data_IF_335699287525
#
_entry.id   IF_335699287525
#
_cell.length_a   1.000
_cell.length_b   1.000
_cell.length_c   1.000
_cell.angle_alpha   90.00
_cell.angle_beta   90.00
_cell.angle_gamma   90.00
#
_symmetry.space_group_name_H-M   'P 1'
#
loop_
_entity.id
_entity.type
_entity.pdbx_description
1 polymer ?
#
# COMPACT_ATOMS: atom_id res chain seq x y z
N UNK A 1 49.95 27.87 -16.68
CA UNK A 1 49.43 26.10 -16.45
C UNK A 1 49.75 25.27 -15.20
N UNK A 2 50.39 26.17 -14.03
CA UNK A 2 51.32 25.43 -13.20
C UNK A 2 50.12 25.88 -11.93
N UNK A 3 49.07 25.05 -11.74
CA UNK A 3 48.03 25.00 -10.77
C UNK A 3 47.60 23.84 -9.85
N UNK A 4 47.58 22.95 -10.93
CA UNK A 4 47.67 21.48 -10.62
C UNK A 4 48.56 20.63 -9.86
N UNK A 5 49.71 21.49 -9.38
CA UNK A 5 50.67 20.88 -8.70
C UNK A 5 50.91 21.27 -6.79
N UNK A 6 50.10 22.25 -6.97
CA UNK A 6 50.14 22.71 -5.58
C UNK A 6 49.67 21.82 -4.61
N UNK A 7 50.84 21.62 -3.75
CA UNK A 7 50.55 20.95 -2.24
C UNK A 7 48.72 20.99 -2.17
N UNK A 8 48.42 22.42 -1.85
CA UNK A 8 47.15 22.88 -1.50
C UNK A 8 45.96 22.22 -2.28
N UNK A 9 46.29 22.24 -3.59
CA UNK A 9 45.50 21.31 -4.52
C UNK A 9 45.06 19.79 -4.59
N UNK A 10 46.27 19.26 -4.37
CA UNK A 10 46.83 18.14 -3.69
C UNK A 10 45.48 17.49 -2.58
N UNK A 11 45.74 18.49 -1.84
CA UNK A 11 45.47 17.95 -0.32
C UNK A 11 44.00 17.89 -0.42
N UNK A 12 43.46 19.09 -1.05
CA UNK A 12 41.85 19.00 -1.21
C UNK A 12 41.36 18.31 -2.39
N UNK A 13 41.96 17.56 -3.03
CA UNK A 13 41.39 16.46 -3.84
C UNK A 13 41.63 15.26 -3.37
N UNK A 14 42.67 14.97 -2.55
CA UNK A 14 42.97 13.81 -1.47
C UNK A 14 41.83 13.93 -0.87
N UNK A 15 41.64 14.69 0.05
CA UNK A 15 40.32 14.86 1.14
C UNK A 15 38.78 14.50 0.64
N UNK A 16 38.64 15.40 -0.92
CA UNK A 16 37.75 14.92 -1.69
C UNK A 16 37.20 13.67 -2.01
N UNK A 17 38.70 12.89 -2.31
CA UNK A 17 38.56 11.52 -2.84
C UNK A 17 38.01 10.49 -1.59
N UNK A 18 38.47 11.09 -0.47
CA UNK A 18 38.37 10.61 1.17
C UNK A 18 37.08 10.46 1.49
N UNK A 19 36.24 11.39 1.51
CA UNK A 19 34.88 11.70 1.75
C UNK A 19 34.11 11.02 0.19
N UNK A 20 34.37 10.95 -0.72
CA UNK A 20 33.70 9.89 -1.55
C UNK A 20 33.66 8.23 -1.53
N UNK A 21 34.74 7.80 -0.73
CA UNK A 21 35.36 6.34 -0.42
C UNK A 21 34.41 6.38 0.88
N UNK A 22 34.44 7.06 2.02
CA UNK A 22 33.73 7.17 3.24
C UNK A 22 31.82 7.14 2.48
N UNK A 23 31.71 7.98 1.66
CA UNK A 23 30.04 7.89 1.80
C UNK A 23 29.44 6.49 0.61
N UNK A 24 30.61 6.24 -0.17
CA UNK A 24 30.43 4.68 -1.40
C UNK A 24 30.38 3.37 0.18
N UNK A 25 31.29 3.84 1.09
CA UNK A 25 31.46 2.44 1.92
C UNK A 25 29.92 2.78 3.03
N UNK A 26 29.91 3.61 3.12
CA UNK A 26 28.16 4.25 3.86
C UNK A 26 26.98 3.37 3.63
N UNK A 27 27.09 3.65 1.84
CA UNK A 27 25.89 3.06 0.71
C UNK A 27 26.14 1.91 1.41
N UNK A 28 27.27 1.09 1.13
CA UNK A 28 26.80 -0.17 0.95
C UNK A 28 26.99 -1.02 2.02
N UNK A 29 26.81 -0.32 2.90
CA UNK A 29 26.55 -1.23 4.84
C UNK A 29 25.34 -0.64 4.52
N UNK A 30 24.32 0.67 3.97
CA UNK A 30 23.10 0.30 4.03
C UNK A 30 22.21 -0.42 2.88
N UNK A 31 22.60 -0.62 2.21
CA UNK A 31 21.96 -1.79 0.91
C UNK A 31 22.00 -3.26 1.86
N UNK A 32 23.37 -3.42 2.77
CA UNK A 32 22.91 -4.75 3.22
C UNK A 32 22.55 -4.35 4.22
N UNK A 33 22.16 -3.54 5.17
CA UNK A 33 21.40 -3.41 6.36
C UNK A 33 19.66 -3.54 5.81
N UNK A 34 19.52 -2.89 4.96
CA UNK A 34 18.01 -3.36 4.67
C UNK A 34 17.91 -4.40 3.93
N UNK A 35 18.17 -4.82 2.43
CA UNK A 35 18.58 -6.82 2.45
C UNK A 35 18.56 -7.45 3.38
N UNK A 36 19.10 -7.17 4.66
CA UNK A 36 19.01 -8.64 5.68
C UNK A 36 17.46 -7.91 6.70
N UNK A 37 17.05 -6.63 6.70
CA UNK A 37 15.87 -6.06 7.18
C UNK A 37 14.60 -7.13 6.17
N UNK A 38 15.10 -6.22 5.19
CA UNK A 38 13.90 -7.95 4.32
C UNK A 38 13.78 -9.13 4.18
N UNK A 39 15.01 -9.91 4.53
CA UNK A 39 15.05 -11.26 4.90
C UNK A 39 14.42 -11.54 6.23
N UNK A 40 15.15 -11.11 7.02
CA UNK A 40 14.15 -11.25 8.65
C UNK A 40 12.65 -10.28 8.34
N UNK A 41 11.94 -9.83 7.81
CA UNK A 41 10.62 -9.72 7.86
C UNK A 41 10.07 -10.78 7.19
N UNK A 42 10.73 -11.08 5.80
CA UNK A 42 10.03 -12.03 4.87
C UNK A 42 9.89 -13.75 6.01
N UNK A 43 11.19 -13.94 6.81
CA UNK A 43 11.42 -15.25 7.72
C UNK A 43 10.27 -14.81 8.67
N UNK A 44 9.84 -13.72 9.29
CA UNK A 44 8.98 -13.56 10.02
C UNK A 44 6.90 -13.69 9.72
N UNK A 45 7.22 -13.39 8.30
CA UNK A 45 5.77 -12.98 7.76
C UNK A 45 5.81 -14.62 6.96
N UNK A 46 6.53 -15.62 6.61
CA UNK A 46 6.08 -17.07 6.80
C UNK A 46 5.50 -17.76 7.99
N UNK A 47 5.96 -17.87 8.87
CA UNK A 47 5.03 -18.74 9.95
C UNK A 47 4.07 -18.17 10.37
N UNK A 48 3.79 -16.51 10.05
CA UNK A 48 2.69 -16.16 10.36
C UNK A 48 1.42 -16.47 9.19
N UNK A 49 1.39 -16.27 7.66
CA UNK A 49 0.89 -17.01 6.86
C UNK A 49 0.89 -18.39 7.06
N UNK A 50 1.62 -19.21 7.55
CA UNK A 50 1.51 -20.73 8.09
C UNK A 50 0.50 -21.02 8.82
N UNK A 51 0.86 -20.07 9.97
CA UNK A 51 -0.39 -20.41 11.36
C UNK A 51 -1.82 -19.89 11.16
N UNK A 52 -2.00 -18.68 10.37
CA UNK A 52 -3.10 -18.21 9.63
C UNK A 52 -3.74 -18.93 9.04
N UNK A 53 -3.04 -19.99 7.84
CA UNK A 53 -2.88 -20.93 6.70
C UNK A 53 -4.20 -22.41 7.58
N UNK A 54 -3.59 -22.58 8.77
CA UNK A 54 -3.34 -23.62 9.62
C UNK A 54 -4.73 -23.60 10.40
N UNK A 55 -5.25 -21.83 11.06
CA UNK A 55 -5.62 -22.03 11.81
C UNK A 55 -7.51 -21.69 10.41
N UNK A 56 -6.92 -21.41 9.07
CA UNK A 56 -8.22 -21.30 9.08
C UNK A 56 -8.86 -23.08 8.32
N UNK A 57 -7.90 -23.56 8.22
CA UNK A 57 -8.19 -24.70 7.94
C UNK A 57 -8.81 -25.52 8.89
N UNK A 58 -8.87 -25.31 10.14
CA UNK A 58 -9.23 -26.18 11.09
C UNK A 58 -10.91 -25.62 11.30
N UNK A 59 -10.92 -24.30 11.18
CA UNK A 59 -12.15 -23.51 11.08
C UNK A 59 -13.48 -24.23 10.30
N UNK A 60 -12.87 -25.19 9.11
CA UNK A 60 -13.88 -25.55 7.98
C UNK A 60 -13.73 -26.88 8.12
N UNK A 61 -13.31 -27.60 9.41
CA UNK A 61 -13.78 -29.20 9.39
C UNK A 61 -15.13 -29.64 9.33
N UNK A 62 -15.00 -30.69 8.43
CA UNK A 62 -16.58 -31.05 7.83
C UNK A 62 -16.35 -31.11 6.11
N UNK A 63 -17.08 -31.82 5.18
CA UNK A 63 -17.56 -31.61 4.30
C UNK A 63 -17.89 -30.76 3.33
N UNK A 64 -18.51 -29.94 4.00
CA UNK A 64 -18.67 -28.63 3.20
C UNK A 64 -17.91 -27.65 2.99
N UNK A 65 -17.39 -27.60 4.65
CA UNK A 65 -15.85 -26.58 4.91
C UNK A 65 -15.08 -26.74 4.13
N UNK A 66 -14.73 -28.21 3.64
CA UNK A 66 -13.12 -28.36 2.99
C UNK A 66 -13.81 -28.05 1.29
N UNK A 67 -15.26 -27.92 1.06
CA UNK A 67 -15.61 -26.97 -0.26
C UNK A 67 -15.21 -25.99 -0.32
N UNK A 68 -15.83 -25.36 1.11
CA UNK A 68 -15.77 -23.53 0.88
C UNK A 68 -14.38 -23.44 1.27
N UNK A 69 -13.49 -24.09 1.86
CA UNK A 69 -11.91 -23.68 1.62
C UNK A 69 -11.43 -23.68 0.00
N UNK A 70 -11.69 -24.75 -0.92
CA UNK A 70 -11.45 -24.79 -1.89
C UNK A 70 -11.69 -23.84 -2.54
N UNK A 71 -12.91 -23.40 -2.89
CA UNK A 71 -13.85 -22.32 -3.35
C UNK A 71 -13.22 -21.06 -2.90
N UNK A 72 -12.73 -20.76 -1.59
CA UNK A 72 -11.63 -19.53 -1.52
C UNK A 72 -10.09 -19.27 -1.95
N UNK A 73 -9.58 -20.35 -1.56
CA UNK A 73 -8.64 -20.09 -2.59
C UNK A 73 -8.80 -20.46 -4.03
N UNK A 74 -9.23 -20.93 -4.53
CA UNK A 74 -9.67 -20.22 -5.79
C UNK A 74 -9.90 -18.57 -6.47
N UNK A 75 -10.59 -17.89 -5.13
CA UNK A 75 -11.05 -16.27 -5.19
C UNK A 75 -9.92 -15.88 -4.58
N UNK A 76 -8.68 -16.20 -4.19
CA UNK A 76 -7.51 -15.05 -3.46
C UNK A 76 -6.72 -15.08 -4.32
N UNK A 77 -6.49 -15.19 -5.53
CA UNK A 77 -5.18 -14.38 -6.97
C UNK A 77 -6.60 -13.29 -7.00
N UNK A 78 -7.48 -13.09 -6.84
CA UNK A 78 -9.00 -12.21 -7.82
C UNK A 78 -9.05 -11.04 -6.62
N UNK A 79 -8.75 -11.93 -4.93
CA UNK A 79 -8.85 -10.46 -3.95
C UNK A 79 -7.26 -10.24 -3.80
N UNK A 80 -6.33 -10.87 -4.23
CA UNK A 80 -5.03 -10.29 -3.90
C UNK A 80 -5.03 -9.16 -5.49
N UNK A 81 -5.29 -9.23 -6.29
CA UNK A 81 -5.39 -8.64 -7.38
C UNK A 81 -6.30 -7.22 -6.46
N UNK A 82 -7.66 -7.58 -6.62
CA UNK A 82 -8.33 -6.10 -6.28
C UNK A 82 -7.55 -5.59 -4.11
N UNK A 83 -6.92 -6.26 -4.12
CA UNK A 83 -6.60 -5.76 -2.43
C UNK A 83 -5.12 -4.83 -2.84
N UNK A 84 -4.62 -5.26 -4.43
CA UNK A 84 -2.95 -4.27 -4.99
C UNK A 84 -3.88 -3.27 -5.31
N UNK A 85 -5.24 -3.32 -6.40
CA UNK A 85 -5.92 -1.77 -6.76
C UNK A 85 -5.94 -1.09 -5.43
N UNK A 86 -6.32 -1.65 -4.89
CA UNK A 86 -7.16 -0.78 -3.33
C UNK A 86 -5.74 -0.16 -2.76
N UNK A 87 -4.73 -0.49 -2.85
CA UNK A 87 -3.60 0.10 -2.38
C UNK A 87 -2.85 1.52 -3.22
N UNK A 88 -3.58 1.04 -4.80
CA UNK A 88 -3.39 2.28 -5.43
C UNK A 88 -3.97 3.51 -5.06
N UNK A 89 -4.92 3.07 -4.65
CA UNK A 89 -6.37 4.16 -3.87
C UNK A 89 -5.77 4.44 -3.34
N UNK A 90 -5.37 3.80 -1.73
CA UNK A 90 -4.72 3.99 -0.51
C UNK A 90 -3.55 5.52 -1.06
N UNK A 91 -2.32 4.84 -1.63
CA UNK A 91 -1.49 5.85 -2.16
C UNK A 91 -1.87 7.54 -2.86
N UNK A 92 -3.45 6.88 -3.76
CA UNK A 92 -3.41 8.29 -4.20
C UNK A 92 -3.83 9.21 -3.17
N UNK A 93 -4.51 8.66 -2.37
CA UNK A 93 -5.79 9.30 -0.93
C UNK A 93 -4.52 9.89 -0.23
N UNK A 94 -3.70 9.15 -0.22
CA UNK A 94 -2.64 9.83 0.68
C UNK A 94 -1.90 11.03 0.19
N UNK A 95 -1.76 10.96 -1.32
CA UNK A 95 -0.83 11.96 -2.11
C UNK A 95 -1.88 13.21 -2.26
N UNK A 96 -2.77 12.84 -2.40
CA UNK A 96 -4.48 14.06 -2.50
C UNK A 96 -4.24 14.75 -1.31
N UNK A 97 -4.07 14.16 0.06
CA UNK A 97 -3.79 14.81 1.40
C UNK A 97 -2.66 15.47 1.65
N UNK A 98 -1.54 15.14 1.36
CA UNK A 98 -0.51 15.79 1.16
C UNK A 98 -0.39 17.00 0.41
N UNK A 99 -0.75 16.82 -0.87
CA UNK A 99 -1.10 17.80 -1.69
C UNK A 99 -2.38 18.75 -0.88
N UNK A 100 -3.14 18.90 -0.17
CA UNK A 100 -4.08 19.29 0.50
C UNK A 100 -3.00 20.62 1.50
N UNK A 101 -2.61 19.53 1.97
CA UNK A 101 -1.77 20.01 3.33
C UNK A 101 -0.38 21.17 3.05
N UNK A 102 -0.30 20.59 1.66
CA UNK A 102 1.09 21.60 1.19
C UNK A 102 0.26 23.18 0.34
N UNK A 103 1.27 23.91 1.35
CA UNK A 103 1.17 25.48 0.65
C UNK A 103 1.57 25.70 -1.00
N UNK A 104 2.90 24.79 -1.18
CA UNK A 104 3.45 24.67 -2.77
C UNK A 104 2.30 24.56 -3.45
N UNK A 105 1.25 23.33 -3.41
CA UNK A 105 0.41 22.67 -4.07
C UNK A 105 -0.85 24.08 -4.44
N UNK A 106 -0.77 24.14 -6.01
CA UNK A 106 -2.29 24.84 -6.10
C UNK A 106 -3.68 24.27 -5.93
N UNK A 107 -4.42 25.43 -5.90
CA UNK A 107 -5.79 24.64 -5.71
C UNK A 107 -6.19 24.13 -6.79
N UNK A 108 -6.13 24.51 -7.94
CA UNK A 108 -6.15 24.12 -9.65
C UNK A 108 -5.61 22.33 -9.53
N UNK A 109 -4.37 22.10 -9.06
CA UNK A 109 -3.72 20.83 -9.08
C UNK A 109 -4.74 19.89 -7.83
N UNK A 110 -4.91 20.47 -6.67
CA UNK A 110 -5.58 19.86 -5.91
C UNK A 110 -6.74 18.79 -6.52
N UNK A 111 -7.61 20.23 -6.90
CA UNK A 111 -9.12 19.61 -7.46
C UNK A 111 -8.89 18.44 -8.84
N UNK A 112 -7.79 18.68 -9.79
CA UNK A 112 -7.15 17.68 -10.22
C UNK A 112 -6.98 16.15 -9.98
N UNK A 113 -6.13 16.12 -8.96
CA UNK A 113 -5.69 15.30 -8.33
C UNK A 113 -6.85 14.50 -7.53
N UNK A 114 -8.16 15.01 -6.79
CA UNK A 114 -9.47 14.64 -6.62
C UNK A 114 -10.30 14.01 -7.95
N UNK A 115 -10.11 14.72 -8.80
CA UNK A 115 -11.24 13.81 -10.22
C UNK A 115 -10.48 13.03 -11.12
N UNK A 116 -8.89 12.61 -10.91
CA UNK A 116 -7.89 11.86 -11.37
C UNK A 116 -8.56 10.96 -11.03
N UNK A 117 -8.29 10.72 -9.07
CA UNK A 117 -8.91 9.82 -8.41
C UNK A 117 -10.20 8.83 -8.15
N UNK A 118 -10.86 9.75 -8.24
CA UNK A 118 -12.41 9.68 -9.10
C UNK A 118 -12.80 8.70 -10.15
N UNK A 119 -11.89 8.81 -11.26
CA UNK A 119 -12.06 8.35 -12.46
C UNK A 119 -11.02 7.13 -12.58
N UNK A 120 -9.84 7.12 -12.07
CA UNK A 120 -9.55 6.25 -11.72
C UNK A 120 -10.13 4.71 -10.97
N UNK A 121 -10.89 4.92 -9.82
CA UNK A 121 -11.95 4.17 -9.07
C UNK A 121 -12.84 3.29 -9.98
N UNK A 122 -13.24 4.44 -11.05
CA UNK A 122 -14.70 4.52 -11.77
C UNK A 122 -14.01 3.22 -12.81
N UNK A 123 -13.10 3.42 -13.39
CA UNK A 123 -12.90 2.60 -14.44
C UNK A 123 -11.64 1.43 -13.98
N UNK A 124 -11.91 1.22 -12.17
CA UNK A 124 -10.81 -0.03 -11.65
C UNK A 124 -12.38 -1.42 -11.33
N UNK A 125 -12.37 -2.33 -12.85
CA UNK A 125 -13.36 -3.71 -12.40
C UNK A 125 -13.20 -4.41 -11.40
N UNK A 126 -11.70 -4.40 -10.49
CA UNK A 126 -11.78 -5.01 -9.43
C UNK A 126 -12.49 -4.38 -8.43
N UNK A 127 -12.64 -3.47 -8.28
CA UNK A 127 -13.26 -2.19 -7.17
C UNK A 127 -14.11 -1.77 -7.28
N UNK A 128 -15.07 -1.85 -8.63
CA UNK A 128 -16.08 -1.41 -9.03
C UNK A 128 -17.31 -1.83 -7.61
N UNK A 129 -17.36 -2.68 -7.30
CA UNK A 129 -18.28 -3.14 -6.32
C UNK A 129 -18.30 -2.45 -5.18
N UNK A 130 -17.69 -1.56 -4.78
CA UNK A 130 -17.05 -0.69 -3.22
C UNK A 130 -17.59 0.21 -3.25
N UNK A 131 -18.27 0.96 -4.87
CA UNK A 131 -19.54 1.85 -5.06
C UNK A 131 -18.54 3.22 -4.59
N UNK A 132 -17.21 3.46 -4.99
CA UNK A 132 -16.21 4.46 -3.23
C UNK A 132 -16.24 6.03 -4.20
N UNK A 133 -17.65 6.26 -5.14
CA UNK A 133 -16.92 7.66 -5.56
C UNK A 133 -18.17 8.19 -4.85
N UNK A 134 -19.38 8.29 -4.20
CA UNK A 134 -20.01 8.80 -2.67
C UNK A 134 -18.87 8.99 -1.65
N UNK A 135 -17.88 7.75 -1.35
CA UNK A 135 -17.08 8.10 0.01
C UNK A 135 -15.85 8.69 -0.71
N UNK A 136 -15.40 8.47 -1.72
CA UNK A 136 -14.37 9.81 -2.43
C UNK A 136 -14.40 11.31 -2.30
N UNK A 137 -15.97 11.16 -2.11
CA UNK A 137 -16.40 12.75 -1.97
C UNK A 137 -16.59 13.44 -0.52
N UNK A 138 -17.37 12.23 -0.17
CA UNK A 138 -17.45 12.66 1.49
C UNK A 138 -15.54 12.48 2.05
N UNK A 139 -14.89 11.64 1.74
CA UNK A 139 -13.29 11.97 2.17
C UNK A 139 -12.91 13.29 1.65
N UNK A 140 -13.18 13.85 0.62
CA UNK A 140 -12.40 15.46 -0.03
C UNK A 140 -13.15 16.22 0.38
N UNK A 141 -14.68 16.16 0.86
CA UNK A 141 -15.55 17.16 1.82
C UNK A 141 -15.22 17.61 2.92
N UNK A 142 -15.22 16.97 3.95
CA UNK A 142 -14.54 16.29 5.03
C UNK A 142 -13.24 16.02 5.82
N UNK A 143 -12.44 15.54 5.19
CA UNK A 143 -10.62 15.48 5.48
C UNK A 143 -10.34 16.37 5.41
N UNK A 144 -10.40 17.73 6.29
CA UNK A 144 -9.60 18.97 5.62
C UNK A 144 -8.42 19.13 6.57
N UNK A 145 -8.49 18.48 8.02
CA UNK A 145 -7.71 18.35 9.06
C UNK A 145 -5.99 17.74 8.63
N UNK A 146 -5.25 18.75 9.13
CA UNK A 146 -3.62 18.57 8.78
C UNK A 146 -3.35 18.50 10.14
N UNK A 147 -2.35 17.23 10.55
CA UNK A 147 -2.17 17.21 11.92
C UNK A 147 -0.56 18.43 12.17
N UNK A 148 0.05 18.99 11.22
CA UNK A 148 1.08 20.28 11.25
C UNK A 148 0.76 20.50 9.48
N UNK A 149 1.58 22.08 9.51
CA UNK A 149 1.71 22.75 8.37
C UNK A 149 2.85 22.26 7.66
N UNK A 150 3.62 21.60 8.10
CA UNK A 150 4.77 20.91 7.51
C UNK A 150 5.01 19.05 7.45
N UNK A 151 3.41 19.05 8.02
CA UNK A 151 3.19 17.10 7.74
C UNK A 151 4.36 16.25 7.28
N UNK A 152 5.06 15.86 9.16
CA UNK A 152 6.06 15.23 8.64
C UNK A 152 5.70 13.27 8.86
N UNK A 153 4.43 13.02 8.96
CA UNK A 153 3.90 12.06 10.08
C UNK A 153 2.29 12.18 9.30
N UNK A 154 2.78 11.09 7.94
CA UNK A 154 1.22 10.81 7.35
C UNK A 154 0.52 9.99 8.75
N UNK A 155 0.61 9.58 9.29
CA UNK A 155 -0.38 8.53 10.19
C UNK A 155 -0.91 9.48 11.61
N UNK A 156 -0.83 10.23 11.53
CA UNK A 156 -1.14 11.22 12.76
C UNK A 156 -2.52 12.02 12.37
N UNK A 157 -2.63 12.13 11.04
CA UNK A 157 -4.22 12.79 10.57
C UNK A 157 -5.17 11.67 11.12
N UNK A 158 -6.03 12.01 11.77
CA UNK A 158 -7.40 11.54 11.90
C UNK A 158 -8.08 11.65 11.14
N UNK A 159 -8.05 11.03 9.94
CA UNK A 159 -8.93 11.43 8.63
C UNK A 159 -9.55 10.38 8.31
N UNK A 160 -10.88 10.37 8.12
CA UNK A 160 -12.44 10.05 7.78
C UNK A 160 -11.50 8.90 6.31
N UNK A 161 -10.47 9.10 5.47
CA UNK A 161 -9.97 8.42 4.52
C UNK A 161 -9.53 6.81 5.47
N UNK A 162 -8.97 6.92 6.72
CA UNK A 162 -8.35 5.90 6.93
C UNK A 162 -9.53 4.43 7.79
N UNK A 163 -10.95 5.37 8.16
CA UNK A 163 -11.99 4.65 8.18
C UNK A 163 -12.49 3.75 7.14
N UNK A 164 -12.66 4.67 5.49
CA UNK A 164 -13.20 4.19 4.13
C UNK A 164 -12.18 2.94 3.78
N UNK A 165 -10.78 3.54 3.76
CA UNK A 165 -10.11 2.42 3.79
C UNK A 165 -10.19 1.05 4.13
N UNK A 166 -10.39 1.27 5.50
CA UNK A 166 -10.37 0.17 6.45
C UNK A 166 -12.08 -0.70 6.14
N UNK A 167 -13.07 0.12 5.24
CA UNK A 167 -14.40 -0.52 5.63
C UNK A 167 -13.92 -0.77 3.93
N UNK A 168 -13.39 -1.10 3.15
CA UNK A 168 -13.35 -1.41 1.79
C UNK A 168 -12.63 -2.62 1.48
N UNK A 169 -11.69 -2.23 2.37
CA UNK A 169 -10.71 -4.09 2.87
C UNK A 169 -11.88 -4.89 3.53
N UNK A 170 -12.81 -4.50 4.39
CA UNK A 170 -13.44 -5.38 4.90
C UNK A 170 -14.56 -5.74 3.91
N UNK A 171 -15.14 -5.00 3.41
CA UNK A 171 -15.90 -5.54 2.00
C UNK A 171 -15.20 -6.30 0.49
N UNK A 172 -14.43 -6.20 0.30
CA UNK A 172 -13.19 -6.92 -0.38
C UNK A 172 -13.42 -8.31 0.34
N UNK A 173 -12.92 -8.39 1.39
CA UNK A 173 -12.99 -9.67 2.23
C UNK A 173 -14.15 -10.26 1.72
N UNK A 174 -15.82 -9.44 2.71
CA UNK A 174 -16.75 -9.74 2.61
C UNK A 174 -17.42 -10.65 1.47
N UNK A 175 -16.78 -9.62 -0.04
CA UNK A 175 -16.91 -10.30 -1.37
C UNK A 175 -16.60 -11.69 -1.74
N UNK A 176 -15.44 -11.99 -1.64
CA UNK A 176 -14.31 -13.07 -1.65
C UNK A 176 -15.33 -14.13 -1.14
N UNK A 177 -15.52 -13.72 0.43
CA UNK A 177 -16.65 -14.83 1.39
C UNK A 177 -18.31 -15.34 0.41
N UNK A 178 -18.58 -14.06 0.23
CA UNK A 178 -20.10 -14.32 -0.53
C UNK A 178 -19.90 -15.15 -2.13
N UNK A 179 -18.78 -15.15 -2.79
CA UNK A 179 -18.12 -15.57 -3.93
C UNK A 179 -17.84 -17.20 -3.78
N UNK A 180 -16.80 -17.03 -3.14
CA UNK A 180 -17.01 -18.57 -2.63
C UNK A 180 -18.11 -19.55 -2.05
N UNK A 181 -19.03 -18.48 -1.08
CA UNK A 181 -20.11 -19.57 -0.80
C UNK A 181 -21.23 -19.49 -1.89
N UNK A 182 -21.48 -18.81 -2.82
CA UNK A 182 -21.98 -19.07 -4.10
C UNK A 182 -21.30 -20.35 -4.48
N UNK A 183 -20.19 -20.16 -5.10
CA UNK A 183 -19.59 -21.26 -5.64
C UNK A 183 -20.07 -22.86 -5.51
N UNK A 184 -20.47 -22.94 -4.07
CA UNK A 184 -20.54 -24.42 -3.34
C UNK A 184 -21.84 -24.49 -3.47
N UNK A 185 -22.89 -23.43 -3.60
CA UNK A 185 -24.43 -23.83 -3.65
C UNK A 185 -24.37 -24.11 -4.85
N UNK A 186 -23.69 -23.18 -5.67
CA UNK A 186 -24.10 -24.14 -7.00
C UNK A 186 -23.59 -25.13 -7.50
N UNK A 187 -23.21 -25.86 -6.85
CA UNK A 187 -22.29 -27.47 -6.96
C UNK A 187 -23.17 -27.97 -6.39
N UNK A 188 -23.60 -27.54 -4.99
CA UNK A 188 -24.89 -28.68 -4.78
C UNK A 188 -25.70 -28.47 -5.21
N UNK A 189 -26.55 -27.60 -6.47
CA UNK A 189 -27.34 -28.15 -6.85
C UNK A 189 -27.73 -28.64 -8.19
N UNK A 190 -26.70 -29.25 -8.33
CA UNK A 190 -25.90 -29.61 -9.92
C UNK A 190 -26.05 -31.02 -9.34
N UNK A 191 -25.58 -31.96 -8.35
CA UNK A 191 -25.36 -32.91 -7.90
C UNK A 191 -26.75 -33.77 -7.33
#
# INVERSE_FOLDING_TARGET
>A
LNNILSPHWLAQNLASASEFLEIEEAKVKYEKETAQLEFDLEKEKQPALASQSRQSRLRYEGPGGALFHEALEKEKEREQRASLALKDVEYRLVESQRAFCSILVSRARRVEMEKDLLVHTAKEPLLAHLDMEYDLRDIFKNDRSCAEYLNTDECRNESLMWLYLRYWKLQLTLQTHQRARAAVLCIQTKN
#
